data_IF_673364823565
#
_entry.id   IF_673364823565
#
_cell.length_a   1.000
_cell.length_b   1.000
_cell.length_c   1.000
_cell.angle_alpha   90.00
_cell.angle_beta   90.00
_cell.angle_gamma   90.00
#
_symmetry.space_group_name_H-M   'P 1'
#
loop_
_entity.id
_entity.type
_entity.pdbx_description
1 polymer ?
#
# COMPACT_ATOMS: atom_id res chain seq x y z
N UNK A 1 -11.23 -2.21 24.22
CA UNK A 1 -11.99 -3.50 23.31
C UNK A 1 -11.27 -3.44 21.78
N UNK A 2 -10.35 -4.48 21.55
CA UNK A 2 -9.45 -4.97 20.70
C UNK A 2 -10.80 -4.90 19.24
N UNK A 3 -10.34 -3.47 18.02
CA UNK A 3 -11.53 -3.80 17.65
C UNK A 3 -11.16 -5.65 16.78
N UNK A 4 -12.32 -5.99 16.02
CA UNK A 4 -11.91 -7.39 15.34
C UNK A 4 -12.18 -7.05 14.07
N UNK A 5 -11.95 -5.51 13.51
CA UNK A 5 -11.92 -5.14 12.33
C UNK A 5 -10.10 -5.66 11.85
N UNK A 6 -9.33 -5.47 12.36
CA UNK A 6 -8.04 -5.93 12.29
C UNK A 6 -7.15 -7.20 12.29
N UNK A 7 -8.55 -7.95 12.76
CA UNK A 7 -8.13 -10.33 12.80
C UNK A 7 -7.85 -10.08 11.53
N UNK A 8 -6.74 -10.21 10.82
CA UNK A 8 -6.46 -10.98 9.90
C UNK A 8 -6.67 -12.30 10.08
N UNK A 9 -7.22 -13.04 9.42
CA UNK A 9 -7.75 -14.33 9.17
C UNK A 9 -6.65 -15.60 9.00
N UNK A 10 -6.12 -16.51 9.60
CA UNK A 10 -5.50 -17.24 9.78
C UNK A 10 -4.98 -17.53 8.61
N UNK A 11 -6.03 -17.92 7.35
CA UNK A 11 -5.39 -18.20 5.99
C UNK A 11 -4.75 -17.45 5.26
N UNK A 12 -5.52 -16.17 5.40
CA UNK A 12 -4.73 -14.64 4.74
C UNK A 12 -3.47 -14.68 5.15
N UNK A 13 -3.04 -14.85 6.50
CA UNK A 13 -1.68 -15.03 6.99
C UNK A 13 -0.87 -15.88 6.71
N UNK A 14 -0.98 -17.02 6.61
CA UNK A 14 -0.49 -18.27 5.98
C UNK A 14 0.19 -17.94 4.83
N UNK A 15 -0.78 -17.56 3.71
CA UNK A 15 -1.07 -16.91 2.13
C UNK A 15 0.90 -15.58 2.35
N UNK A 16 0.27 -14.69 3.16
CA UNK A 16 1.09 -13.87 3.41
C UNK A 16 2.49 -14.14 3.09
N UNK A 17 2.93 -14.98 4.71
CA UNK A 17 3.83 -15.81 5.18
C UNK A 17 4.51 -16.53 3.68
N UNK A 18 3.77 -17.42 2.91
CA UNK A 18 4.00 -18.35 1.49
C UNK A 18 4.78 -17.15 0.59
N UNK A 19 4.26 -16.06 0.39
CA UNK A 19 4.58 -15.34 -0.84
C UNK A 19 6.19 -14.68 -0.46
N UNK A 20 6.82 -15.26 0.38
CA UNK A 20 8.28 -14.81 0.96
C UNK A 20 9.40 -15.85 -0.37
N UNK A 21 9.78 -14.88 -0.80
CA UNK A 21 10.58 -13.39 -0.65
C UNK A 21 9.86 -12.41 -1.30
N UNK A 22 8.66 -12.34 -1.68
CA UNK A 22 8.04 -11.86 -2.49
C UNK A 22 7.40 -10.70 -1.70
N UNK A 23 7.82 -9.32 -2.09
CA UNK A 23 6.62 -8.19 -1.06
C UNK A 23 5.50 -8.55 -1.42
N UNK A 24 4.61 -8.59 -0.02
CA UNK A 24 3.26 -8.07 0.09
C UNK A 24 3.25 -7.50 1.52
N UNK A 25 1.72 -6.87 1.57
CA UNK A 25 0.60 -6.66 2.63
C UNK A 25 0.10 -6.46 2.24
N UNK A 26 -1.14 -6.55 3.85
CA UNK A 26 -2.45 -6.83 3.51
C UNK A 26 -3.21 -5.14 4.35
N UNK A 27 -4.05 -4.32 3.10
CA UNK A 27 -4.64 -3.67 3.70
C UNK A 27 -6.27 -3.45 3.92
N UNK A 28 -7.13 -2.86 4.44
CA UNK A 28 -7.91 -2.57 5.19
C UNK A 28 -8.51 -1.50 3.92
N UNK A 29 -10.02 -1.33 3.36
CA UNK A 29 -10.23 -0.32 2.81
C UNK A 29 -10.21 1.41 2.77
N UNK A 30 -9.66 1.52 3.84
CA UNK A 30 -9.11 3.24 4.08
C UNK A 30 -7.48 2.66 4.02
N UNK A 31 -7.05 1.66 3.76
CA UNK A 31 -6.08 2.23 3.19
C UNK A 31 -4.87 1.84 5.01
N UNK A 32 -5.71 1.55 5.97
CA UNK A 32 -4.57 0.89 7.23
C UNK A 32 -3.97 -0.57 6.64
N UNK A 33 -2.81 -0.23 7.06
CA UNK A 33 -1.65 -1.76 7.04
C UNK A 33 -2.22 -2.58 7.92
N UNK A 34 -2.70 -3.91 7.85
CA UNK A 34 -2.83 -4.76 8.96
C UNK A 34 -1.95 -5.78 9.26
N UNK A 35 -1.24 -6.43 8.34
CA UNK A 35 -0.20 -6.97 8.02
C UNK A 35 0.85 -6.78 7.33
N UNK A 36 2.24 -7.32 6.96
CA UNK A 36 2.90 -7.47 5.93
C UNK A 36 4.05 -8.40 6.28
N UNK A 37 4.33 -9.07 5.17
CA UNK A 37 5.69 -9.90 4.85
C UNK A 37 6.86 -9.82 5.57
N UNK A 38 7.94 -10.18 5.34
CA UNK A 38 9.33 -9.99 5.62
C UNK A 38 9.64 -8.96 4.22
N UNK A 39 9.58 -9.55 2.82
CA UNK A 39 9.72 -8.98 2.12
C UNK A 39 8.93 -7.65 1.79
N UNK A 40 7.45 -7.53 2.27
CA UNK A 40 7.34 -5.86 2.57
C UNK A 40 7.68 -5.39 3.75
N UNK A 41 8.03 -5.48 4.80
CA UNK A 41 8.66 -4.60 5.64
C UNK A 41 10.47 -4.46 4.90
N UNK A 42 10.73 -4.69 4.15
CA UNK A 42 12.12 -4.62 3.30
C UNK A 42 11.70 -3.78 2.30
N UNK A 43 10.96 -3.76 1.79
CA UNK A 43 10.64 -3.09 0.72
C UNK A 43 10.25 -1.77 0.94
N UNK A 44 8.82 -1.21 2.03
CA UNK A 44 8.35 -0.19 2.66
C UNK A 44 8.72 -0.01 3.58
N UNK A 45 9.39 -0.52 4.33
CA UNK A 45 10.21 0.02 5.86
C UNK A 45 11.05 1.41 5.47
N UNK A 46 12.03 1.52 4.82
CA UNK A 46 12.64 2.34 4.79
C UNK A 46 12.43 3.50 3.96
N UNK A 47 11.31 3.63 3.25
CA UNK A 47 10.67 4.69 3.05
C UNK A 47 9.36 5.43 4.04
N UNK A 48 10.01 4.42 5.20
CA UNK A 48 8.65 5.09 6.21
C UNK A 48 7.24 5.14 6.26
N UNK A 49 7.11 4.10 5.34
CA UNK A 49 5.18 3.70 4.91
C UNK A 49 4.31 2.63 6.10
N UNK A 50 5.38 2.09 6.66
CA UNK A 50 4.92 1.60 7.68
C UNK A 50 5.31 2.06 9.07
N UNK A 51 5.44 3.34 9.55
CA UNK A 51 6.07 3.83 10.63
C UNK A 51 4.83 4.24 10.95
N UNK A 52 3.43 4.38 10.96
CA UNK A 52 2.38 5.11 11.52
C UNK A 52 1.77 4.27 12.58
N UNK A 53 0.94 4.52 13.74
CA UNK A 53 -0.04 3.59 14.30
C UNK A 53 -1.21 4.08 14.50
N UNK A 54 -1.92 3.14 13.60
CA UNK A 54 -1.65 1.97 12.48
C UNK A 54 -0.51 2.47 11.70
N UNK A 55 0.03 2.11 10.51
CA UNK A 55 0.66 2.64 9.62
C UNK A 55 -0.81 2.35 8.51
N UNK A 56 -0.95 4.12 7.78
CA UNK A 56 -1.91 3.50 6.57
C UNK A 56 -1.77 4.05 5.20
N UNK A 57 -1.67 3.53 4.22
CA UNK A 57 -1.02 4.21 2.92
C UNK A 57 -1.61 5.46 2.21
N UNK A 58 -3.05 5.75 2.33
CA UNK A 58 -3.53 6.75 2.17
C UNK A 58 -2.98 7.79 2.78
N UNK A 59 -3.08 8.11 3.92
CA UNK A 59 -2.19 9.05 4.69
C UNK A 59 -0.23 9.35 4.09
N UNK A 60 0.18 8.61 4.43
CA UNK A 60 1.23 8.32 3.70
C UNK A 60 1.28 9.08 2.13
N UNK A 61 0.44 8.58 1.43
CA UNK A 61 0.18 9.32 -0.02
C UNK A 61 0.23 10.84 0.15
N UNK A 62 -0.94 11.06 1.14
CA UNK A 62 -1.15 12.56 0.62
C UNK A 62 -1.02 13.07 1.74
N UNK A 63 -0.53 13.09 3.08
CA UNK A 63 -0.07 13.87 4.34
C UNK A 63 1.38 13.45 4.79
N UNK A 64 1.98 12.68 4.33
CA UNK A 64 3.87 12.70 4.61
C UNK A 64 4.28 13.36 3.33
N UNK A 65 5.34 14.04 3.87
CA UNK A 65 6.41 14.75 2.89
C UNK A 65 7.17 13.96 1.76
N UNK A 66 7.46 12.43 2.71
CA UNK A 66 8.44 11.63 2.15
C UNK A 66 7.73 10.63 0.77
N UNK A 67 6.35 10.65 0.77
CA UNK A 67 5.71 9.92 -0.38
C UNK A 67 6.03 10.55 -1.71
N UNK A 68 6.34 11.62 -2.08
CA UNK A 68 7.13 12.57 -3.01
C UNK A 68 7.88 12.14 -3.35
N UNK A 69 9.27 11.92 -2.45
CA UNK A 69 10.44 11.30 -3.07
C UNK A 69 10.15 9.18 -3.29
N UNK A 70 9.30 9.14 -2.63
CA UNK A 70 9.13 7.66 -2.53
C UNK A 70 8.45 7.23 -3.68
N UNK A 71 7.38 8.01 -4.25
CA UNK A 71 6.69 7.33 -5.48
C UNK A 71 7.23 8.51 -6.67
N UNK A 72 8.34 8.60 -7.29
CA UNK A 72 8.39 9.74 -8.67
C UNK A 72 7.15 10.12 -9.23
N UNK A 73 6.32 8.92 -9.71
CA UNK A 73 5.09 9.27 -10.17
C UNK A 73 3.79 9.23 -9.30
N UNK A 74 4.26 10.10 -8.49
CA UNK A 74 3.03 10.67 -7.37
C UNK A 74 1.54 10.08 -7.84
N UNK A 75 1.27 11.30 -8.73
CA UNK A 75 0.22 11.54 -9.43
C UNK A 75 -0.62 10.11 -9.92
N UNK A 76 0.02 9.59 -10.44
CA UNK A 76 -0.32 7.40 -10.31
C UNK A 76 -1.00 6.96 -8.85
N UNK A 77 0.33 7.18 -7.91
CA UNK A 77 0.19 6.58 -6.23
C UNK A 77 -1.25 7.27 -5.86
N UNK A 78 -1.55 8.51 -6.09
CA UNK A 78 -3.11 9.84 -5.43
C UNK A 78 -4.14 8.85 -6.15
N UNK A 79 -3.95 8.72 -7.79
CA UNK A 79 -5.12 8.25 -8.78
C UNK A 79 -5.53 6.63 -7.95
N UNK A 80 -4.32 5.73 -7.42
CA UNK A 80 -4.66 4.22 -7.38
C UNK A 80 -5.49 4.35 -6.13
N UNK A 81 -4.80 4.89 -5.01
CA UNK A 81 -5.36 5.40 -3.46
C UNK A 81 -6.64 5.94 -3.57
N UNK A 82 -6.66 7.30 -4.48
CA UNK A 82 -8.77 7.74 -4.57
C UNK A 82 -9.21 6.67 -5.21
N UNK A 83 -9.02 6.02 -6.25
CA UNK A 83 -9.64 4.45 -6.59
C UNK A 83 -9.84 3.38 -5.34
N UNK A 84 -9.07 3.03 -4.83
CA UNK A 84 -9.40 2.52 -3.84
C UNK A 84 -10.63 2.93 -2.48
N UNK A 85 -10.60 3.98 -2.46
CA UNK A 85 -11.46 4.87 -1.12
C UNK A 85 -12.62 5.12 -1.93
N UNK A 86 -12.99 5.07 -3.24
CA UNK A 86 -13.93 5.64 -3.79
C UNK A 86 -15.25 4.16 -4.07
N UNK A 87 -13.72 2.86 -4.37
CA UNK A 87 -14.87 1.45 -4.59
C UNK A 87 -15.11 0.93 -3.05
N UNK A 88 -14.96 1.95 -1.58
CA UNK A 88 -15.16 1.45 -0.63
C UNK A 88 -16.21 1.27 -0.06
N UNK A 89 -17.16 0.37 0.27
CA UNK A 89 -18.41 0.06 0.69
C UNK A 89 -18.90 -0.01 2.18
N UNK A 90 -17.23 0.29 3.15
CA UNK A 90 -17.60 0.69 4.36
C UNK A 90 -18.61 1.97 5.46
N UNK A 91 -19.43 1.70 5.86
CA UNK A 91 -18.97 3.16 6.46
C UNK A 91 -18.33 3.66 7.29
N UNK A 92 -17.48 3.53 7.28
CA UNK A 92 -16.53 4.84 8.01
C UNK A 92 -15.52 5.14 7.33
N UNK A 93 -15.51 4.97 5.63
CA UNK A 93 -14.64 5.42 4.56
C UNK A 93 -15.34 6.99 4.51
N UNK A 94 -16.63 7.26 4.73
CA UNK A 94 -17.02 8.79 4.42
C UNK A 94 -16.32 9.60 5.85
N UNK A 95 -16.48 8.95 7.12
CA UNK A 95 -15.26 9.39 8.24
C UNK A 95 -13.97 9.68 7.59
N UNK A 96 -12.95 9.13 7.48
CA UNK A 96 -11.89 8.83 7.10
C UNK A 96 -11.40 9.83 6.30
N UNK A 97 -12.11 10.48 5.41
CA UNK A 97 -12.20 10.95 3.98
C UNK A 97 -12.41 12.54 4.59
N UNK A 98 -13.07 12.27 5.16
CA UNK A 98 -13.14 13.93 6.29
C UNK A 98 -11.90 14.32 6.95
N UNK A 99 -11.67 13.35 7.74
CA UNK A 99 -10.80 13.40 8.86
C UNK A 99 -9.16 13.48 7.84
N UNK A 100 -8.88 12.80 6.88
CA UNK A 100 -7.77 13.04 5.51
C UNK A 100 -7.77 14.59 4.85
N UNK A 101 -9.04 14.73 4.31
CA UNK A 101 -8.99 15.91 3.88
C UNK A 101 -8.81 16.94 4.94
N UNK A 102 -9.41 17.33 6.00
CA UNK A 102 -8.58 18.44 7.19
C UNK A 102 -7.30 18.63 7.21
N UNK A 103 -6.12 16.86 7.34
CA UNK A 103 -5.24 16.73 6.89
C UNK A 103 -4.40 17.35 5.96
N UNK A 104 -4.79 17.17 4.90
CA UNK A 104 -4.30 17.04 3.63
C UNK A 104 -5.33 17.52 2.60
N UNK A 105 -5.63 19.23 1.95
CA UNK A 105 -6.56 19.39 1.80
C UNK A 105 -6.93 19.67 0.39
N UNK A 106 -5.29 18.98 -0.21
CA UNK A 106 -4.89 18.62 -1.60
C UNK A 106 -5.70 17.04 -2.28
N UNK A 107 -5.94 16.32 -0.88
CA UNK A 107 -6.50 15.14 -1.08
C UNK A 107 -8.04 15.46 -1.18
N UNK A 108 -8.74 16.48 -0.33
CA UNK A 108 -10.27 16.73 -0.58
C UNK A 108 -10.75 17.15 -1.62
N UNK A 109 -9.99 18.00 -2.07
CA UNK A 109 -10.30 18.45 -3.69
C UNK A 109 -10.13 17.50 -4.80
N UNK A 110 -8.83 16.49 -4.85
CA UNK A 110 -9.13 15.52 -5.79
C UNK A 110 -10.15 14.57 -5.65
N UNK A 111 -10.30 14.19 -4.41
CA UNK A 111 -11.14 13.29 -3.86
C UNK A 111 -12.74 13.54 -4.62
N UNK A 112 -13.09 14.79 -3.90
CA UNK A 112 -14.26 15.71 -5.00
C UNK A 112 -14.32 15.64 -6.64
N UNK A 113 -13.29 15.88 -6.84
CA UNK A 113 -12.87 15.87 -8.38
C UNK A 113 -13.02 14.25 -9.42
N UNK A 114 -12.41 13.13 -8.35
CA UNK A 114 -12.18 11.93 -8.63
C UNK A 114 -13.64 10.90 -9.96
N UNK A 115 -13.68 10.90 -10.71
CA UNK A 115 -14.17 10.22 -11.77
C UNK A 115 -13.61 9.13 -12.43
N UNK A 116 -12.49 8.81 -12.21
CA UNK A 116 -11.96 7.63 -13.28
C UNK A 116 -12.75 6.04 -12.64
N UNK A 117 -13.15 5.68 -13.94
CA UNK A 117 -13.52 4.51 -13.77
C UNK A 117 -12.45 3.52 -14.55
N UNK A 118 -12.72 2.29 -14.29
CA UNK A 118 -11.06 1.57 -14.97
C UNK A 118 -10.35 0.76 -13.75
N UNK A 119 -9.52 -0.35 -13.89
CA UNK A 119 -8.46 -0.97 -13.01
C UNK A 119 -7.48 -0.25 -13.28
N UNK A 120 -6.38 0.18 -11.87
CA UNK A 120 -5.21 0.38 -12.30
C UNK A 120 -4.43 -0.58 -12.10
N UNK A 121 -4.43 -1.60 -12.72
CA UNK A 121 -3.44 -2.81 -12.87
C UNK A 121 -2.10 -2.27 -13.83
N UNK A 122 -0.71 -1.88 -13.02
CA UNK A 122 0.38 -1.25 -14.03
C UNK A 122 1.46 -0.52 -12.84
N UNK A 123 2.29 -1.05 -13.71
CA UNK A 123 3.93 -0.94 -12.32
C UNK A 123 3.70 1.07 -12.17
N UNK A 124 4.12 1.12 -10.89
CA UNK A 124 4.65 1.67 -10.47
C UNK A 124 5.80 2.45 -9.56
N UNK A 125 6.74 3.38 -10.46
CA UNK A 125 8.31 3.60 -9.83
C UNK A 125 7.92 4.29 -8.75
N UNK A 126 8.66 3.25 -8.35
CA UNK A 126 9.16 3.18 -6.63
C UNK A 126 10.62 3.91 -6.08
N UNK A 127 10.90 4.77 -5.44
CA UNK A 127 11.97 4.82 -5.17
C UNK A 127 12.56 4.26 -3.54
N UNK A 128 13.60 3.26 -3.71
CA UNK A 128 13.89 2.35 -2.88
C UNK A 128 15.06 3.93 -2.09
N UNK A 129 15.05 4.02 -0.72
CA UNK A 129 16.22 4.69 0.09
C UNK A 129 17.39 3.98 -0.07
N UNK A 130 17.90 2.62 0.04
CA UNK A 130 19.16 2.05 -0.22
C UNK A 130 19.10 1.08 -1.59
N UNK A 131 18.17 0.96 -2.61
CA UNK A 131 17.81 0.13 -3.59
C UNK A 131 17.71 0.95 -4.98
N UNK A 132 18.03 2.35 -4.58
CA UNK A 132 17.49 2.96 -6.12
C UNK A 132 16.37 2.89 -6.58
N UNK A 133 15.69 3.32 -7.68
CA UNK A 133 14.67 3.46 -8.68
C UNK A 133 14.16 1.89 -8.69
N UNK A 134 13.06 1.75 -8.55
CA UNK A 134 12.45 0.15 -8.70
C UNK A 134 11.33 0.57 -9.89
N UNK A 135 11.13 -0.36 -10.26
CA UNK A 135 9.65 -0.63 -11.25
C UNK A 135 8.52 -1.80 -10.58
N UNK A 136 8.25 -1.59 -10.24
CA UNK A 136 7.16 -2.26 -9.11
C UNK A 136 5.67 -2.46 -9.89
N UNK A 137 5.60 -3.35 -10.73
CA UNK A 137 4.45 -4.84 -10.79
C UNK A 137 3.75 -5.17 -9.40
N UNK A 138 2.18 -4.66 -9.44
CA UNK A 138 1.02 -4.44 -8.38
C UNK A 138 0.22 -5.57 -8.50
N UNK A 139 0.34 -6.38 -8.13
CA UNK A 139 -1.30 -6.89 -7.69
C UNK A 139 -2.26 -6.56 -6.43
N UNK A 140 -3.62 -6.26 -6.67
CA UNK A 140 -4.72 -6.09 -5.76
C UNK A 140 -5.66 -7.08 -5.50
N UNK A 141 -5.19 -8.00 -4.80
CA UNK A 141 -6.41 -9.34 -4.25
C UNK A 141 -7.42 -8.94 -3.32
N UNK A 142 -8.50 -8.53 -3.80
CA UNK A 142 -9.33 -8.38 -3.41
C UNK A 142 -9.93 -9.66 -2.04
N UNK A 143 -9.54 -9.80 -0.86
CA UNK A 143 -9.88 -10.89 -0.09
C UNK A 143 -11.11 -10.90 0.40
N UNK A 144 -12.27 -9.83 0.39
CA UNK A 144 -13.67 -9.65 0.77
C UNK A 144 -14.89 -10.73 0.84
N UNK A 145 -14.86 -11.14 2.17
CA UNK A 145 -16.00 -11.73 2.41
C UNK A 145 -16.85 -11.46 3.28
N UNK A 146 -16.56 -10.65 4.49
CA UNK A 146 -17.44 -9.71 5.46
C UNK A 146 -17.06 -8.50 5.32
N UNK A 147 -15.62 -8.65 5.74
CA UNK A 147 -14.96 -6.89 5.51
C UNK A 147 -13.83 -6.66 4.04
N UNK A 148 -13.41 -5.68 3.61
CA UNK A 148 -13.07 -4.71 2.50
C UNK A 148 -11.57 -4.94 2.88
N UNK A 149 -11.01 -6.19 2.64
CA UNK A 149 -9.27 -6.50 2.62
C UNK A 149 -8.86 -6.33 1.33
N UNK A 150 -7.64 -6.08 1.19
CA UNK A 150 -6.79 -6.44 0.15
C UNK A 150 -5.37 -6.55 0.25
N UNK A 151 -5.39 -8.25 -0.14
CA UNK A 151 -3.95 -8.24 -0.44
C UNK A 151 -2.67 -7.80 -1.45
N UNK A 152 -1.78 -6.78 -1.61
CA UNK A 152 -1.21 -6.03 -2.49
C UNK A 152 0.23 -7.01 -2.03
N UNK A 153 0.72 -7.37 -3.82
CA UNK A 153 1.73 -8.57 -4.00
C UNK A 153 2.97 -7.21 -4.85
N UNK A 154 4.17 -7.16 -4.53
CA UNK A 154 5.08 -6.26 -5.32
C UNK A 154 5.96 -7.09 -5.97
N UNK A 155 5.59 -7.17 -7.56
CA UNK A 155 6.35 -7.68 -8.31
C UNK A 155 7.72 -7.25 -8.90
N UNK A 156 8.92 -7.46 -9.00
CA UNK A 156 9.68 -7.11 -10.10
C UNK A 156 8.94 -6.76 -11.59
N UNK A 157 9.26 -5.60 -12.06
CA UNK A 157 8.71 -4.86 -13.94
C UNK A 157 9.92 -5.65 -14.53
N UNK A 158 11.15 -5.50 -13.93
CA UNK A 158 12.30 -5.44 -14.52
C UNK A 158 13.45 -6.60 -14.00
N UNK A 159 14.31 -6.92 -14.90
CA UNK A 159 15.77 -7.46 -14.09
C UNK A 159 16.39 -6.34 -13.27
N UNK A 160 16.28 -5.59 -13.34
CA UNK A 160 17.17 -4.30 -12.14
C UNK A 160 16.23 -4.46 -10.95
N UNK A 161 15.15 -4.54 -10.76
CA UNK A 161 14.01 -4.47 -9.72
C UNK A 161 14.05 -5.66 -9.37
N UNK A 162 14.18 -6.89 -10.28
CA UNK A 162 14.52 -7.86 -9.43
C UNK A 162 15.36 -8.47 -8.96
N UNK A 163 16.92 -7.85 -8.98
CA UNK A 163 18.05 -8.10 -8.79
C UNK A 163 18.13 -7.21 -7.47
N UNK A 164 17.12 -6.19 -7.63
CA UNK A 164 17.23 -5.19 -5.99
C UNK A 164 16.63 -6.00 -4.97
N UNK A 165 15.57 -7.00 -5.41
CA UNK A 165 14.81 -7.59 -4.26
C UNK A 165 15.49 -8.90 -3.97
N UNK A 166 16.26 -9.15 -4.56
CA UNK A 166 17.26 -10.32 -4.39
C UNK A 166 18.45 -10.34 -3.68
N UNK A 167 18.55 -8.62 -3.82
CA UNK A 167 19.80 -8.21 -2.42
C UNK A 167 19.51 -7.73 -1.60
N UNK A 168 18.09 -7.04 -1.26
CA UNK A 168 17.53 -6.63 -0.18
C UNK A 168 16.90 -8.32 1.02
N UNK A 169 16.71 -8.95 -0.12
CA UNK A 169 16.65 -10.53 1.01
C UNK A 169 17.72 -11.39 0.91
N UNK A 170 18.66 -10.84 0.55
CA UNK A 170 20.61 -11.40 0.85
C UNK A 170 20.88 -10.73 2.22
N UNK A 171 20.39 -9.69 2.43
CA UNK A 171 21.00 -8.91 3.41
C UNK A 171 20.50 -9.05 4.97
N UNK A 172 19.41 -9.98 4.75
CA UNK A 172 19.07 -9.99 6.26
C UNK A 172 19.79 -11.37 6.44
N UNK A 173 20.90 -12.04 6.10
CA UNK A 173 21.52 -13.34 6.40
C UNK A 173 22.38 -13.40 7.28
N UNK A 174 22.98 -12.15 7.79
CA UNK A 174 24.25 -12.01 8.65
C UNK A 174 23.95 -11.60 9.84
#
# INVERSE_FOLDING_TARGET
>A
MADHRDALRPTVRAVLTRLEPTPALVINQIGDVIAWNNGGRLLFGPSGLLDGSPPNTNRYIFADPRARETFPDWELAAEIALRQLRRSTCPHTEEFVASLSAEAPEFGERFAAFTADGQPFGEIPFQHPAAGTLRLAYELLDLSIVEQQFLVVCLPADDHTRRAFDRLSAGTGC
#
